data_IF_212235528828
#
_entry.id   IF_212235528828
#
_cell.length_a   1.000
_cell.length_b   1.000
_cell.length_c   1.000
_cell.angle_alpha   90.00
_cell.angle_beta   90.00
_cell.angle_gamma   90.00
#
_symmetry.space_group_name_H-M   'P 1'
#
loop_
_entity.id
_entity.type
_entity.pdbx_description
1 polymer ?
#
# COMPACT_ATOMS: atom_id res chain seq x y z
N UNK A 1 10.45 16.34 14.63
CA UNK A 1 10.11 16.52 13.17
C UNK A 1 10.95 16.85 11.80
N UNK A 2 10.82 15.97 10.67
CA UNK A 2 11.67 16.32 9.56
C UNK A 2 11.70 17.75 9.32
N UNK A 3 12.85 18.20 8.52
CA UNK A 3 13.06 19.57 7.64
C UNK A 3 12.06 19.41 7.14
N UNK A 4 11.46 20.15 5.71
CA UNK A 4 11.28 20.44 4.35
C UNK A 4 12.48 19.97 3.50
N UNK A 5 13.60 20.73 3.93
CA UNK A 5 14.62 20.82 3.19
C UNK A 5 15.36 19.08 3.35
N UNK A 6 15.21 18.33 4.32
CA UNK A 6 15.51 16.88 4.07
C UNK A 6 14.42 16.16 3.68
N UNK A 7 13.34 16.55 3.58
CA UNK A 7 12.35 15.90 2.75
C UNK A 7 12.40 16.12 1.10
N UNK A 8 12.96 16.92 0.92
CA UNK A 8 13.10 17.58 -0.30
C UNK A 8 14.29 16.65 -1.33
N UNK A 9 15.34 16.48 0.00
CA UNK A 9 16.39 15.38 -0.06
C UNK A 9 15.90 13.89 -0.97
N UNK A 10 15.35 13.48 0.10
CA UNK A 10 14.52 12.22 0.23
C UNK A 10 13.90 11.94 -1.38
N UNK A 11 13.18 13.27 -1.46
CA UNK A 11 12.41 13.31 -3.30
C UNK A 11 13.07 12.68 -4.16
N UNK A 12 14.53 13.62 -3.92
CA UNK A 12 15.56 13.27 -5.01
C UNK A 12 16.61 12.37 -5.35
N UNK A 13 16.30 11.55 -4.28
CA UNK A 13 17.39 10.81 -3.99
C UNK A 13 16.43 9.01 -3.41
N UNK A 14 15.99 8.15 -4.57
CA UNK A 14 14.97 6.98 -4.02
C UNK A 14 15.76 5.77 -3.17
N UNK A 15 16.99 5.67 -3.18
CA UNK A 15 17.46 5.22 -1.94
C UNK A 15 17.20 5.56 -0.05
N UNK A 16 18.03 6.94 -0.03
CA UNK A 16 17.15 7.59 1.21
C UNK A 16 15.56 7.64 1.34
N UNK A 17 14.74 7.92 0.32
CA UNK A 17 13.45 7.95 0.64
C UNK A 17 13.36 6.41 0.84
N UNK A 18 13.55 5.57 0.28
CA UNK A 18 13.36 3.40 0.64
C UNK A 18 13.89 3.52 2.30
N UNK A 19 15.09 4.20 2.93
CA UNK A 19 15.48 3.74 4.02
C UNK A 19 14.70 4.73 5.49
N UNK A 20 14.06 5.02 4.64
CA UNK A 20 13.29 6.85 5.54
C UNK A 20 11.43 6.61 5.19
N UNK A 21 11.08 5.73 4.95
CA UNK A 21 9.74 5.11 4.73
C UNK A 21 8.59 5.83 5.69
N UNK A 22 9.50 5.24 6.92
CA UNK A 22 8.54 5.90 7.78
C UNK A 22 8.54 7.30 8.33
N UNK A 23 9.28 7.96 8.20
CA UNK A 23 9.26 9.30 8.15
C UNK A 23 8.17 9.82 7.46
N UNK A 24 8.98 9.67 5.94
CA UNK A 24 7.65 9.54 4.91
C UNK A 24 6.01 9.74 5.66
N UNK A 25 5.77 8.53 5.61
CA UNK A 25 4.36 8.67 6.56
C UNK A 25 3.59 8.95 7.26
N UNK A 26 4.95 9.90 8.31
CA UNK A 26 4.86 10.73 9.98
C UNK A 26 4.53 12.14 8.93
N UNK A 27 5.22 12.23 7.94
CA UNK A 27 4.63 13.51 7.05
C UNK A 27 3.93 13.59 6.24
N UNK A 28 2.87 13.14 6.16
CA UNK A 28 1.83 12.64 5.04
C UNK A 28 0.69 13.56 5.80
N UNK A 29 0.63 13.66 7.29
CA UNK A 29 -0.08 14.62 8.24
C UNK A 29 0.46 15.74 9.04
N UNK A 30 1.59 16.11 7.99
CA UNK A 30 1.94 17.40 8.46
C UNK A 30 1.19 18.76 7.51
N UNK A 31 2.37 20.04 7.48
CA UNK A 31 1.79 21.14 6.15
C UNK A 31 2.22 20.38 4.96
N UNK A 32 1.48 20.90 3.87
CA UNK A 32 1.02 21.32 2.53
C UNK A 32 2.10 20.83 2.42
N UNK A 33 3.79 21.60 2.60
CA UNK A 33 4.90 21.43 1.97
C UNK A 33 5.24 20.60 2.66
N UNK A 34 5.54 20.28 3.54
CA UNK A 34 5.99 19.06 3.88
C UNK A 34 5.04 17.74 3.48
N UNK A 35 3.99 17.56 2.94
CA UNK A 35 2.68 16.73 2.39
C UNK A 35 3.47 16.53 1.55
N UNK A 36 3.70 17.82 0.58
CA UNK A 36 3.80 17.29 -0.53
C UNK A 36 5.34 17.08 -1.42
N UNK A 37 6.55 17.34 -0.36
CA UNK A 37 7.96 16.26 -0.61
C UNK A 37 7.55 14.72 -0.20
N UNK A 38 6.92 14.60 1.01
CA UNK A 38 6.61 13.47 1.52
C UNK A 38 5.92 12.32 0.71
N UNK A 39 4.72 12.99 -0.42
CA UNK A 39 4.26 12.03 -1.54
C UNK A 39 5.03 11.74 -2.80
N UNK A 40 5.70 13.03 -3.47
CA UNK A 40 7.27 13.49 -4.43
C UNK A 40 7.82 11.93 -3.95
N UNK A 41 8.73 12.10 -2.93
CA UNK A 41 9.77 10.87 -1.88
C UNK A 41 9.12 9.58 -2.60
N UNK A 42 7.56 9.16 -1.96
CA UNK A 42 7.34 7.83 -1.70
C UNK A 42 6.61 7.26 -3.41
N UNK A 43 6.69 8.50 -4.17
CA UNK A 43 6.30 7.94 -5.24
C UNK A 43 8.01 7.82 -6.45
N UNK A 44 8.63 8.34 -6.36
CA UNK A 44 10.36 8.42 -6.73
C UNK A 44 10.88 6.88 -6.18
N UNK A 45 10.66 6.44 -4.44
CA UNK A 45 11.60 5.32 -3.80
C UNK A 45 11.41 4.08 -4.95
N UNK A 46 10.48 3.62 -5.71
CA UNK A 46 10.09 2.40 -5.72
C UNK A 46 9.47 1.57 -5.21
N UNK A 47 10.06 0.16 -5.24
CA UNK A 47 9.67 -1.15 -4.51
C UNK A 47 10.55 -1.00 -3.15
N UNK A 48 9.47 -0.72 -1.66
CA UNK A 48 10.02 -0.69 -0.60
C UNK A 48 11.30 -2.79 -0.61
N UNK A 49 11.88 -2.45 0.40
CA UNK A 49 12.65 -3.42 1.38
C UNK A 49 11.56 -4.31 2.23
N UNK A 50 11.87 -5.52 2.34
CA UNK A 50 10.85 -6.25 2.84
C UNK A 50 10.90 -5.63 4.24
N UNK A 51 11.98 -5.40 4.81
CA UNK A 51 12.47 -5.29 5.83
C UNK A 51 11.13 -4.03 7.02
N UNK A 52 11.04 -3.07 5.26
CA UNK A 52 9.58 -2.12 5.51
C UNK A 52 8.48 -2.74 5.72
N UNK A 53 8.00 -3.93 5.80
CA UNK A 53 6.42 -4.39 5.90
C UNK A 53 5.86 -4.03 7.08
N UNK A 54 6.28 -4.12 8.19
CA UNK A 54 5.82 -3.51 9.72
C UNK A 54 5.83 -2.02 9.04
N UNK A 55 6.07 -1.16 8.75
CA UNK A 55 5.90 0.01 8.38
C UNK A 55 4.49 0.39 7.88
N UNK A 56 4.74 -0.24 6.65
CA UNK A 56 3.40 -0.49 5.45
C UNK A 56 2.42 -0.78 6.36
N UNK A 57 2.70 -2.04 7.29
CA UNK A 57 0.92 -2.51 7.51
C UNK A 57 0.75 -1.34 8.93
N UNK A 58 1.25 -1.08 9.77
CA UNK A 58 1.15 0.32 10.25
C UNK A 58 0.40 1.81 9.67
N UNK A 59 0.86 2.18 8.67
CA UNK A 59 1.00 3.27 7.79
C UNK A 59 -0.77 2.24 7.15
N UNK A 60 -1.04 1.24 6.90
CA UNK A 60 -2.07 0.80 6.60
C UNK A 60 -3.65 0.73 7.66
N UNK A 61 -3.51 0.62 8.72
CA UNK A 61 -4.07 0.53 9.95
C UNK A 61 -4.42 2.31 10.31
N UNK A 62 -3.46 3.06 9.65
CA UNK A 62 -3.76 4.11 10.46
C UNK A 62 -5.41 5.17 10.39
N UNK A 63 -6.04 4.80 9.16
CA UNK A 63 -7.13 4.96 8.52
C UNK A 63 -7.17 6.51 8.06
N UNK A 64 -6.14 6.68 7.96
CA UNK A 64 -5.93 8.03 6.71
C UNK A 64 -5.57 7.78 5.69
N UNK A 65 -6.60 8.31 4.58
CA UNK A 65 -6.75 7.83 3.26
C UNK A 65 -5.62 7.85 2.31
N UNK A 66 -4.29 9.22 2.39
CA UNK A 66 -2.88 9.12 2.05
C UNK A 66 -2.27 8.63 2.22
N UNK A 67 -2.42 7.72 4.00
CA UNK A 67 -1.18 6.62 4.09
C UNK A 67 -1.64 5.52 3.70
N UNK A 68 -2.85 5.18 3.56
CA UNK A 68 -3.36 3.77 3.27
C UNK A 68 -3.12 3.93 1.75
N UNK A 69 -3.63 4.78 1.15
CA UNK A 69 -3.25 4.93 -0.29
C UNK A 69 -1.65 4.78 -0.94
N UNK A 70 -0.70 5.24 0.28
CA UNK A 70 0.63 5.21 -0.08
C UNK A 70 0.97 3.40 0.18
N UNK A 71 0.59 3.76 1.32
CA UNK A 71 1.26 1.39 1.95
C UNK A 71 0.65 1.07 0.91
N UNK A 72 -0.39 0.92 0.36
CA UNK A 72 -0.99 0.15 -0.62
C UNK A 72 0.11 0.07 -1.77
N UNK A 73 0.14 0.95 -2.21
CA UNK A 73 0.83 1.41 -3.35
C UNK A 73 2.49 1.15 -3.35
N UNK A 74 3.17 0.97 -2.53
CA UNK A 74 4.63 0.50 -1.92
C UNK A 74 4.26 -1.26 -1.61
N UNK A 75 2.86 -1.81 -0.71
CA UNK A 75 3.17 -3.37 -1.27
C UNK A 75 2.88 -3.57 -2.58
N UNK A 76 1.71 -2.82 -3.33
CA UNK A 76 1.71 -3.66 -4.15
C UNK A 76 2.92 -3.71 -5.52
N UNK A 77 4.03 -2.73 -5.63
CA UNK A 77 4.95 -2.65 -6.05
C UNK A 77 6.16 -3.43 -5.23
N UNK A 78 6.20 -3.97 -4.49
CA UNK A 78 6.71 -5.26 -3.48
C UNK A 78 6.21 -5.99 -3.94
N UNK A 79 5.04 -6.26 -3.92
CA UNK A 79 4.46 -7.94 -4.48
C UNK A 79 4.38 -7.76 -5.81
N UNK A 80 4.77 -6.90 -6.88
CA UNK A 80 5.25 -7.30 -8.09
C UNK A 80 6.61 -7.52 -8.43
N UNK A 81 7.30 -7.44 -7.73
CA UNK A 81 8.90 -7.46 -7.86
C UNK A 81 9.59 -8.88 -7.32
N UNK A 82 8.54 -9.23 -7.28
CA UNK A 82 8.82 -11.52 -6.87
C UNK A 82 7.64 -11.89 -5.83
N UNK A 83 7.83 -13.13 -5.74
CA UNK A 83 6.98 -14.06 -4.83
C UNK A 83 7.86 -12.85 -3.73
N UNK A 84 6.94 -12.58 -2.40
CA UNK A 84 7.40 -12.26 -1.12
C UNK A 84 7.79 -13.52 -0.05
N UNK A 85 8.60 -13.88 -0.92
CA UNK A 85 8.90 -15.59 -0.29
C UNK A 85 9.84 -15.60 1.53
N UNK A 86 10.30 -14.82 1.77
CA UNK A 86 11.04 -14.84 2.58
C UNK A 86 10.90 -13.46 3.71
N UNK A 87 11.11 -14.02 4.70
CA UNK A 87 11.36 -13.68 6.46
C UNK A 87 9.95 -13.48 7.37
N UNK A 88 8.86 -14.34 7.08
CA UNK A 88 8.13 -14.73 8.37
C UNK A 88 6.89 -14.04 8.75
N UNK A 89 6.90 -13.05 7.97
CA UNK A 89 5.55 -12.41 7.57
C UNK A 89 4.66 -13.39 6.71
N UNK A 90 3.76 -13.98 7.04
CA UNK A 90 2.72 -15.06 6.03
C UNK A 90 1.95 -13.80 5.10
N UNK A 91 2.13 -13.88 4.24
CA UNK A 91 1.15 -13.27 3.09
C UNK A 91 0.09 -13.14 3.42
N UNK A 92 -0.24 -13.98 4.16
CA UNK A 92 -1.91 -13.58 4.88
C UNK A 92 -2.28 -12.57 6.11
N UNK A 93 -0.75 -12.02 6.41
CA UNK A 93 -1.11 -11.00 7.34
C UNK A 93 -1.33 -9.25 6.48
N UNK A 94 -0.52 -9.98 5.40
CA UNK A 94 -0.66 -8.71 4.36
C UNK A 94 -2.10 -8.49 3.99
N UNK A 95 -2.74 -9.92 3.28
CA UNK A 95 -3.73 -9.87 3.00
C UNK A 95 -4.81 -9.49 3.87
N UNK A 96 -5.00 -9.73 5.09
CA UNK A 96 -5.68 -9.47 6.31
C UNK A 96 -5.55 -7.68 6.14
N UNK A 97 -4.58 -7.14 6.27
CA UNK A 97 -4.01 -5.83 6.69
C UNK A 97 -4.72 -4.98 5.76
N UNK A 98 -4.88 -5.30 4.29
CA UNK A 98 -5.67 -4.76 3.31
C UNK A 98 -7.13 -5.04 3.42
N UNK A 99 -7.78 -6.23 3.78
CA UNK A 99 -9.01 -6.86 3.85
C UNK A 99 -9.62 -5.67 5.06
N UNK A 100 -9.13 -5.40 6.06
CA UNK A 100 -9.18 -4.65 6.87
C UNK A 100 -9.45 -3.20 6.98
N UNK A 101 -8.05 -2.62 5.65
CA UNK A 101 -8.56 -1.94 5.43
C UNK A 101 -9.30 -1.29 4.27
N UNK A 102 -10.11 -2.00 3.36
CA UNK A 102 -11.08 -2.06 2.44
C UNK A 102 -12.57 -2.09 3.80
N UNK A 103 -12.54 -1.95 4.97
CA UNK A 103 -13.82 -2.46 5.53
C UNK A 103 -13.96 -0.60 6.41
N UNK A 104 -12.74 -0.10 6.21
CA UNK A 104 -12.85 1.32 6.61
C UNK A 104 -13.31 3.05 5.87
N UNK A 105 -13.76 3.72 6.30
CA UNK A 105 -14.28 4.74 5.42
C UNK A 105 -12.80 6.01 5.26
N UNK A 106 -12.51 5.12 3.92
CA UNK A 106 -11.51 5.95 2.88
C UNK A 106 -12.03 6.40 1.96
N UNK A 107 -11.21 6.99 1.16
CA UNK A 107 -11.31 7.94 0.07
C UNK A 107 -11.64 6.54 -1.05
N UNK A 108 -12.38 7.21 -2.17
CA UNK A 108 -12.61 6.06 -3.17
C UNK A 108 -10.90 5.71 -3.90
N UNK A 109 -9.84 6.10 -4.12
CA UNK A 109 -8.46 6.27 -4.46
C UNK A 109 -7.76 5.33 -3.64
N UNK A 110 -7.84 5.31 -1.94
CA UNK A 110 -7.41 4.55 -1.38
C UNK A 110 -8.23 2.90 -1.46
N UNK A 111 -9.10 2.85 -1.73
CA UNK A 111 -10.05 1.73 -1.83
C UNK A 111 -9.28 1.12 -3.36
N UNK A 112 -9.29 2.17 -4.20
CA UNK A 112 -8.64 1.19 -5.52
C UNK A 112 -7.13 1.35 -5.76
N UNK A 113 -6.56 1.69 -4.73
CA UNK A 113 -5.03 1.21 -4.47
C UNK A 113 -5.26 0.26 -3.27
N UNK A 114 -5.77 -0.37 -2.85
CA UNK A 114 -6.04 -1.25 -2.14
C UNK A 114 -6.09 -2.71 -2.82
N UNK A 115 -7.44 -2.60 -3.82
CA UNK A 115 -7.45 -3.34 -4.73
C UNK A 115 -6.56 -4.15 -5.55
N UNK A 116 -5.70 -2.68 -6.15
CA UNK A 116 -4.90 -2.74 -7.04
C UNK A 116 -3.52 -3.21 -6.30
N UNK A 117 -3.23 -3.44 -5.45
CA UNK A 117 -2.27 -4.02 -4.66
C UNK A 117 -2.06 -5.62 -4.66
N UNK A 118 -3.60 -6.02 -4.48
CA UNK A 118 -3.70 -7.17 -4.17
C UNK A 118 -4.09 -8.26 -5.84
N UNK A 119 -4.00 -7.52 -6.87
CA UNK A 119 -3.89 -7.46 -8.46
C UNK A 119 -2.24 -7.97 -8.62
N UNK A 120 -1.09 -7.17 -7.86
CA UNK A 120 -0.14 -7.82 -7.84
C UNK A 120 0.71 -8.99 -7.21
N UNK A 121 -0.41 -9.35 -5.76
CA UNK A 121 0.06 -10.55 -5.25
C UNK A 121 0.60 -12.10 -6.33
N UNK A 122 1.62 -12.64 -6.08
CA UNK A 122 1.17 -14.02 -6.88
C UNK A 122 0.86 -15.21 -6.67
N UNK A 123 -0.13 -15.20 -5.42
CA UNK A 123 -1.27 -16.30 -5.27
C UNK A 123 -2.23 -15.08 -4.29
N UNK A 124 -3.58 -15.63 -3.64
CA UNK A 124 -4.36 -15.38 -2.66
C UNK A 124 -5.04 -15.73 -1.90
N UNK A 125 -4.75 -15.87 -0.53
CA UNK A 125 -5.95 -16.73 0.09
C UNK A 125 -7.36 -16.76 0.11
N UNK A 126 -7.98 -18.13 0.39
CA UNK A 126 -9.70 -17.95 -0.28
C UNK A 126 -10.21 -17.33 0.39
N UNK A 127 -10.00 -16.98 1.70
CA UNK A 127 -10.79 -15.81 2.34
C UNK A 127 -10.55 -14.51 2.34
N UNK A 128 -9.40 -14.04 1.38
CA UNK A 128 -9.40 -12.79 0.66
C UNK A 128 -10.27 -12.98 -0.83
N UNK A 129 -9.97 -14.23 -1.65
CA UNK A 129 -11.36 -13.91 -2.73
C UNK A 129 -12.90 -13.72 -2.38
N UNK A 130 -13.31 -14.28 -1.00
CA UNK A 130 -14.34 -14.42 -0.59
C UNK A 130 -14.83 -12.75 -0.48
N UNK A 131 -14.04 -11.91 0.32
CA UNK A 131 -14.47 -10.54 0.58
C UNK A 131 -14.01 -9.95 -0.58
N UNK A 132 -13.28 -10.30 -1.67
CA UNK A 132 -13.39 -9.71 -3.14
C UNK A 132 -14.63 -9.88 -3.83
N UNK A 133 -15.15 -10.80 -3.78
CA UNK A 133 -16.39 -11.17 -4.57
C UNK A 133 -17.80 -10.75 -3.73
N UNK A 134 -17.92 -10.39 -2.69
CA UNK A 134 -18.39 -10.06 -1.50
C UNK A 134 -18.74 -8.37 -2.09
N UNK A 135 -17.33 -7.48 -2.26
CA UNK A 135 -16.78 -6.36 -2.36
C UNK A 135 -17.38 -6.17 -3.85
N UNK A 136 -17.34 -6.54 -4.92
CA UNK A 136 -17.83 -6.83 -6.18
C UNK A 136 -18.93 -6.50 -6.22
N UNK A 137 -20.12 -6.79 -5.91
CA UNK A 137 -21.61 -6.46 -5.87
C UNK A 137 -22.03 -4.95 -5.93
N UNK A 138 -21.46 -3.96 -4.95
CA UNK A 138 -21.66 -2.58 -4.95
C UNK A 138 -20.49 -1.72 -5.50
N UNK A 139 -19.97 -2.45 -5.84
CA UNK A 139 -18.47 -1.51 -6.66
C UNK A 139 -18.78 -0.70 -7.67
N UNK A 140 -17.59 0.47 -7.65
CA UNK A 140 -17.81 1.10 -9.21
C UNK A 140 -17.27 0.52 -10.45
N UNK A 141 -17.38 0.88 -11.38
CA UNK A 141 -17.07 0.03 -12.59
C UNK A 141 -15.63 -0.01 -12.74
N UNK A 142 -14.92 1.01 -11.93
CA UNK A 142 -13.08 0.78 -11.59
C UNK A 142 -12.83 -0.41 -10.69
N UNK A 143 -13.66 -0.15 -9.38
CA UNK A 143 -13.01 -1.12 -8.68
C UNK A 143 -13.72 -2.96 -9.16
N UNK A 144 -14.65 -2.88 -9.54
CA UNK A 144 -15.17 -4.02 -10.33
C UNK A 144 -13.71 -4.56 -11.06
N UNK A 145 -13.27 -3.55 -12.01
CA UNK A 145 -12.06 -4.42 -12.77
C UNK A 145 -11.18 -4.47 -12.19
N UNK A 146 -10.74 -4.04 -10.74
CA UNK A 146 -9.85 -4.43 -10.36
C UNK A 146 -9.42 -5.95 -8.88
N UNK A 147 -11.04 -5.54 -8.81
CA UNK A 147 -11.28 -7.33 -8.14
C UNK A 147 -11.21 -7.94 -9.29
N UNK A 148 -11.67 -8.26 -10.55
CA UNK A 148 -11.64 -9.01 -11.59
C UNK A 148 -10.26 -9.60 -11.59
N UNK A 149 -9.32 -8.35 -11.77
CA UNK A 149 -7.71 -8.62 -12.29
C UNK A 149 -7.46 -9.36 -10.76
N UNK A 150 -7.35 -9.14 -10.05
CA UNK A 150 -6.72 -9.78 -8.32
C UNK A 150 -7.81 -11.06 -8.32
N UNK A 151 -9.25 -11.48 -8.93
CA UNK A 151 -9.64 -12.67 -8.65
C UNK A 151 -9.52 -13.71 -9.74
N UNK A 152 -8.11 -13.31 -10.99
CA UNK A 152 -7.56 -13.98 -11.63
C UNK A 152 -6.33 -14.59 -10.91
N UNK A 153 -6.32 -14.30 -9.84
CA UNK A 153 -4.26 -14.70 -9.23
C UNK A 153 -4.86 -16.30 -8.50
N UNK A 154 -4.00 -17.22 -8.75
CA UNK A 154 -4.49 -18.32 -7.88
C UNK A 154 -4.30 -18.19 -6.68
N UNK A 155 -5.25 -19.53 -5.76
CA UNK A 155 -5.46 -20.05 -4.60
C UNK A 155 -3.96 -20.23 -4.33
N UNK A 156 -3.73 -19.54 -2.85
CA UNK A 156 -2.25 -19.79 -2.33
C UNK A 156 -2.59 -21.77 -1.94
#
# INVERSE_FOLDING_TARGET
MVEPSQLEQYANDPELARSNIACLFESLVADESRQNYAVEALENCGAPEISQIPVLLHALSSGESLAVYWASTLLGRLLSDGPVETAGLAQVELEQALCESLKRSLDLSAHERILWAFGKASSLQPTTREVLEQLRTNASPRMERLIETALHIPVS
#
